data_IF_081172448908
#
_entry.id   IF_081172448908
#
_cell.length_a   1.000
_cell.length_b   1.000
_cell.length_c   1.000
_cell.angle_alpha   90.00
_cell.angle_beta   90.00
_cell.angle_gamma   90.00
#
_symmetry.space_group_name_H-M   'P 1'
#
loop_
_entity.id
_entity.type
_entity.pdbx_description
1 polymer ?
#
# COMPACT_ATOMS: atom_id res chain seq x y z
N UNK A 1 20.46 -1.71 1.63
CA UNK A 1 20.81 -0.68 1.76
C UNK A 1 18.98 -0.28 2.63
N UNK A 2 17.95 -0.63 1.60
CA UNK A 2 16.59 -0.33 2.50
C UNK A 2 16.27 -1.09 3.63
N UNK A 3 16.65 -2.41 4.36
CA UNK A 3 16.04 -3.13 5.33
C UNK A 3 17.10 -1.97 6.34
N UNK A 4 18.68 -2.07 6.31
CA UNK A 4 18.94 -0.62 7.24
C UNK A 4 18.34 0.86 7.86
N UNK A 5 17.90 1.08 6.37
CA UNK A 5 17.12 2.63 6.36
C UNK A 5 15.55 2.57 7.12
N UNK A 6 15.13 1.35 7.39
CA UNK A 6 13.55 0.87 7.57
C UNK A 6 13.77 0.86 8.94
N UNK A 7 14.76 0.14 9.40
CA UNK A 7 15.11 -0.36 11.10
C UNK A 7 15.33 1.21 11.58
N UNK A 8 16.38 2.03 11.12
CA UNK A 8 16.54 3.38 11.64
C UNK A 8 16.18 4.47 11.45
N UNK A 9 14.88 4.12 10.61
CA UNK A 9 14.23 5.32 10.04
C UNK A 9 12.68 5.03 11.22
N UNK A 10 11.81 3.43 11.34
CA UNK A 10 10.84 3.42 11.37
C UNK A 10 10.01 2.65 12.36
N UNK A 11 11.50 2.12 13.27
CA UNK A 11 11.08 0.91 14.68
C UNK A 11 10.83 -0.35 14.03
N UNK A 12 11.07 -0.65 12.35
CA UNK A 12 10.59 -2.01 12.24
C UNK A 12 11.49 -2.93 12.71
N UNK A 13 10.90 -4.37 12.95
CA UNK A 13 11.70 -5.31 13.96
C UNK A 13 12.16 -6.22 12.15
N UNK A 14 13.04 -6.70 12.53
CA UNK A 14 13.57 -7.80 11.61
C UNK A 14 12.74 -8.80 11.30
N UNK A 15 11.70 -9.18 10.12
CA UNK A 15 11.41 -10.31 9.81
C UNK A 15 11.48 -11.92 10.33
N UNK A 16 11.31 -12.65 11.10
CA UNK A 16 11.50 -14.22 11.38
C UNK A 16 11.32 -14.61 10.40
N UNK A 17 11.11 -14.41 9.00
CA UNK A 17 11.09 -15.60 7.99
C UNK A 17 12.84 -14.90 7.17
N UNK A 18 13.65 -15.74 6.74
CA UNK A 18 14.90 -15.68 6.47
C UNK A 18 14.52 -14.75 5.01
N UNK A 19 15.13 -13.33 5.24
CA UNK A 19 15.54 -12.71 4.30
C UNK A 19 16.87 -12.03 4.26
N UNK A 20 17.56 -13.14 2.95
CA UNK A 20 18.57 -12.96 3.02
C UNK A 20 18.71 -12.02 1.52
N UNK A 21 20.03 -10.64 2.09
CA UNK A 21 19.70 -9.76 1.11
C UNK A 21 20.92 -9.65 -0.09
N UNK A 22 21.46 -11.13 -0.41
CA UNK A 22 21.99 -11.36 -1.84
C UNK A 22 21.75 -11.64 -2.92
N UNK A 23 20.58 -11.86 -2.83
CA UNK A 23 19.56 -12.54 -4.06
C UNK A 23 18.79 -10.95 -4.88
N UNK A 24 19.07 -9.83 -4.36
CA UNK A 24 18.18 -8.81 -4.34
C UNK A 24 18.82 -8.30 -5.76
N UNK A 25 18.01 -7.94 -6.98
CA UNK A 25 18.68 -7.46 -8.21
C UNK A 25 18.10 -5.75 -7.65
N UNK A 26 19.07 -5.01 -7.91
CA UNK A 26 19.10 -3.30 -8.07
C UNK A 26 17.46 -2.98 -8.07
N UNK A 27 17.01 -2.69 -6.72
CA UNK A 27 15.29 -2.64 -7.11
C UNK A 27 15.21 -0.44 -7.10
N UNK A 28 14.26 0.12 -7.86
CA UNK A 28 14.35 1.37 -8.00
C UNK A 28 12.68 1.63 -6.99
N UNK A 29 12.73 3.38 -6.82
CA UNK A 29 11.51 3.06 -6.14
C UNK A 29 10.01 3.36 -7.29
N UNK A 30 10.23 3.28 -8.61
CA UNK A 30 9.25 3.22 -9.77
C UNK A 30 9.25 1.73 -9.96
N UNK A 31 10.01 0.91 -9.95
CA UNK A 31 9.99 -0.93 -9.88
C UNK A 31 8.57 -1.18 -9.03
N UNK A 32 8.84 -0.25 -8.14
CA UNK A 32 7.67 -0.64 -7.13
C UNK A 32 5.92 -0.09 -7.26
N UNK A 33 6.24 1.04 -8.18
CA UNK A 33 4.93 1.30 -8.79
C UNK A 33 4.04 0.73 -10.21
N UNK A 34 5.04 -0.39 -10.52
CA UNK A 34 4.51 -1.67 -11.22
C UNK A 34 3.14 -1.78 -10.80
N UNK A 35 1.74 -2.05 -11.78
CA UNK A 35 0.94 -2.53 -11.29
C UNK A 35 0.50 -4.42 -11.57
N UNK A 36 -0.20 -4.71 -10.31
CA UNK A 36 0.03 -5.68 -10.07
C UNK A 36 1.75 -6.71 -9.42
N UNK A 37 2.54 -5.74 -9.21
CA UNK A 37 3.47 -6.25 -8.36
C UNK A 37 3.25 -6.11 -6.74
N UNK A 38 3.77 -4.93 -6.28
CA UNK A 38 3.53 -4.62 -4.84
C UNK A 38 2.49 -3.58 -5.08
N UNK A 39 1.78 -2.95 -5.92
CA UNK A 39 1.26 -1.57 -6.27
C UNK A 39 0.09 -2.41 -6.82
N UNK A 40 -1.29 -2.43 -6.25
CA UNK A 40 -2.52 -3.27 -6.67
C UNK A 40 -3.85 -1.97 -6.66
N UNK A 41 -4.87 -2.84 -7.09
CA UNK A 41 -5.53 -1.54 -7.10
C UNK A 41 -6.31 -1.39 -5.58
N UNK A 42 -7.56 -0.91 -5.89
CA UNK A 42 -7.91 -0.31 -4.26
C UNK A 42 -6.94 0.53 -3.53
N UNK A 43 -5.51 0.85 -3.73
CA UNK A 43 -5.17 1.93 -2.75
C UNK A 43 -5.79 2.85 -1.87
N UNK A 44 -5.56 2.99 -0.63
CA UNK A 44 -6.06 4.23 0.02
C UNK A 44 -6.26 5.43 -0.49
N UNK A 45 -4.61 6.06 -0.84
CA UNK A 45 -4.23 7.01 -1.21
C UNK A 45 -4.02 7.05 -2.58
N UNK A 46 -3.88 5.94 -3.52
CA UNK A 46 -3.53 5.95 -4.96
C UNK A 46 -4.47 6.02 -6.05
N UNK A 47 -4.47 6.54 -6.82
CA UNK A 47 -5.50 5.73 -8.28
C UNK A 47 -4.79 4.78 -8.38
N UNK A 48 -5.92 3.92 -9.14
CA UNK A 48 -5.83 2.57 -9.90
C UNK A 48 -5.03 2.74 -10.95
N UNK A 49 -4.12 2.46 -11.47
CA UNK A 49 -3.35 2.14 -13.11
C UNK A 49 -4.88 2.24 -14.15
N UNK A 50 -4.69 3.03 -15.11
CA UNK A 50 -6.00 3.49 -15.87
C UNK A 50 -6.14 1.82 -16.83
N UNK A 51 -6.94 1.49 -17.34
CA UNK A 51 -6.86 0.11 -18.06
C UNK A 51 -5.87 -0.12 -19.00
N UNK A 52 -5.06 -1.18 -18.97
CA UNK A 52 -3.94 -1.40 -20.03
C UNK A 52 -2.98 -0.31 -19.60
N UNK A 53 -2.37 0.55 -18.64
CA UNK A 53 -1.07 1.15 -18.24
C UNK A 53 -0.20 -0.21 -17.10
N UNK A 54 0.91 -0.10 -17.78
CA UNK A 54 1.85 -1.24 -16.62
C UNK A 54 1.98 -0.49 -15.22
N UNK A 55 1.94 0.91 -15.20
CA UNK A 55 2.45 1.56 -13.88
C UNK A 55 0.97 1.76 -13.14
N UNK A 56 0.78 1.96 -11.94
CA UNK A 56 0.44 3.23 -11.19
C UNK A 56 0.73 4.64 -11.29
N UNK A 57 -0.29 5.30 -10.84
CA UNK A 57 0.39 6.89 -10.51
C UNK A 57 1.29 6.64 -9.38
N UNK A 58 2.40 7.52 -9.34
CA UNK A 58 3.00 8.10 -7.90
C UNK A 58 2.57 8.83 -7.42
N UNK A 59 1.62 9.53 -7.71
CA UNK A 59 1.06 11.12 -6.99
C UNK A 59 -0.43 10.69 -5.87
N UNK A 60 0.30 10.82 -4.75
CA UNK A 60 -1.11 11.35 -3.62
C UNK A 60 -2.35 11.63 -4.42
N UNK A 61 -3.79 10.62 -4.46
CA UNK A 61 -4.42 11.71 -4.65
C UNK A 61 -5.44 12.25 -3.49
N UNK A 62 -5.38 13.54 -3.48
CA UNK A 62 -6.24 14.15 -1.99
C UNK A 62 -7.25 14.24 -2.10
N UNK A 63 -8.12 13.16 -2.69
CA UNK A 63 -10.00 13.01 -2.46
C UNK A 63 -9.94 11.81 -1.77
N UNK A 64 -8.53 10.93 -1.97
CA UNK A 64 -8.78 9.66 -1.44
C UNK A 64 -8.49 9.68 -0.11
N UNK A 65 -7.54 10.52 0.23
CA UNK A 65 -6.89 10.87 1.73
C UNK A 65 -8.61 11.60 2.16
N UNK A 66 -9.01 13.05 1.34
CA UNK A 66 -10.25 13.01 2.12
C UNK A 66 -10.91 11.80 2.53
N UNK A 67 -11.39 10.84 1.90
CA UNK A 67 -12.49 9.76 1.84
C UNK A 67 -11.80 9.15 3.07
N UNK A 68 -10.40 8.74 3.32
CA UNK A 68 -9.57 7.82 4.08
C UNK A 68 -9.72 8.98 5.50
N UNK A 69 -9.78 10.10 5.49
CA UNK A 69 -9.88 11.20 6.60
C UNK A 69 -11.32 11.03 7.32
N UNK A 70 -12.23 11.28 6.56
CA UNK A 70 -13.84 11.00 6.76
C UNK A 70 -14.08 9.52 7.51
N UNK A 71 -13.77 8.48 6.78
CA UNK A 71 -13.93 7.09 7.12
C UNK A 71 -13.28 6.59 8.54
N UNK A 72 -12.45 7.25 8.94
CA UNK A 72 -11.58 7.20 10.20
C UNK A 72 -10.90 8.08 11.15
N UNK A 73 -11.08 8.98 10.76
CA UNK A 73 -10.71 10.35 12.34
C UNK A 73 -11.71 10.33 12.96
N UNK A 74 -11.69 9.83 13.85
CA UNK A 74 -12.15 10.05 15.52
C UNK A 74 -11.48 10.94 16.19
N UNK A 75 -11.48 12.17 15.70
CA UNK A 75 -10.52 13.30 16.41
C UNK A 75 -8.81 13.55 15.52
N UNK A 76 -7.93 13.17 16.35
CA UNK A 76 -6.76 13.43 15.10
C UNK A 76 -6.16 12.00 15.07
N UNK A 77 -6.53 10.97 15.11
CA UNK A 77 -5.76 9.72 15.45
C UNK A 77 -6.45 8.76 14.47
N UNK A 78 -5.66 8.06 13.20
CA UNK A 78 -6.12 6.66 12.61
C UNK A 78 -6.23 5.76 13.85
N UNK A 79 -7.01 4.74 14.02
CA UNK A 79 -7.08 3.24 14.48
C UNK A 79 -6.61 2.15 13.70
N UNK A 80 -6.72 1.34 14.67
CA UNK A 80 -7.33 0.01 13.91
C UNK A 80 -8.58 -0.16 13.37
N UNK A 81 -9.64 -0.10 13.56
CA UNK A 81 -10.72 0.05 13.13
C UNK A 81 -10.90 0.64 12.17
N UNK A 82 -11.02 2.26 12.17
CA UNK A 82 -10.57 2.98 11.59
C UNK A 82 -10.31 2.84 9.79
N UNK A 83 -8.42 2.32 10.11
CA UNK A 83 -8.24 1.78 8.72
C UNK A 83 -9.16 1.17 8.16
N UNK A 84 -9.27 -0.46 8.89
CA UNK A 84 -9.97 -1.59 8.67
C UNK A 84 -11.41 -0.82 7.62
N UNK A 85 -12.15 0.16 8.14
CA UNK A 85 -13.42 0.77 7.79
C UNK A 85 -13.13 1.20 6.51
N UNK A 86 -11.72 1.80 6.28
CA UNK A 86 -11.44 2.98 5.08
C UNK A 86 -11.03 1.80 4.18
N UNK A 87 -10.49 1.06 4.71
CA UNK A 87 -10.08 -0.06 3.69
C UNK A 87 -11.38 -1.32 3.20
N UNK A 88 -11.99 -1.50 4.04
CA UNK A 88 -13.51 -1.89 3.36
C UNK A 88 -14.41 -0.97 2.43
N UNK A 89 -14.04 0.37 2.43
CA UNK A 89 -14.76 1.52 1.53
C UNK A 89 -14.04 0.97 0.56
N UNK A 90 -12.96 1.19 0.15
CA UNK A 90 -11.74 1.47 -0.89
C UNK A 90 -11.96 0.01 -1.87
N UNK A 91 -12.33 -0.96 -1.42
CA UNK A 91 -12.47 -2.52 -1.63
C UNK A 91 -13.63 -2.44 -2.39
N UNK A 92 -14.96 -1.91 -1.76
CA UNK A 92 -16.31 -2.32 -2.40
C UNK A 92 -16.27 -1.20 -3.56
N UNK A 93 -15.45 0.44 -3.69
CA UNK A 93 -15.45 1.00 -4.96
C UNK A 93 -14.70 0.23 -5.70
N UNK A 94 -13.87 -0.84 -6.02
CA UNK A 94 -13.33 -1.33 -7.49
C UNK A 94 -13.44 -2.60 -7.68
N UNK A 95 -13.39 -3.28 -8.80
CA UNK A 95 -13.43 -4.42 -9.14
C UNK A 95 -12.59 -5.05 -8.52
N UNK A 96 -13.20 -6.90 -8.61
CA UNK A 96 -12.04 -7.98 -7.90
C UNK A 96 -10.85 -7.71 -7.83
N UNK A 97 -10.07 -7.60 -6.56
CA UNK A 97 -8.17 -8.10 -6.49
C UNK A 97 -8.41 -9.79 -6.89
N UNK A 98 -7.01 -10.37 -6.90
CA UNK A 98 -6.70 -11.18 -6.54
C UNK A 98 -6.70 -11.55 -4.84
N UNK A 99 -6.39 -13.04 -4.97
CA UNK A 99 -6.30 -13.07 -3.33
C UNK A 99 -4.86 -12.70 -2.80
N UNK A 100 -4.07 -12.41 -3.65
CA UNK A 100 -2.71 -11.93 -2.73
C UNK A 100 -3.15 -10.69 -2.89
N UNK A 101 -3.16 -9.78 -3.67
CA UNK A 101 -3.38 -8.77 -3.48
C UNK A 101 -4.35 -8.08 -2.32
N UNK A 102 -5.52 -8.82 -1.88
CA UNK A 102 -6.27 -8.95 -1.13
C UNK A 102 -5.60 -9.11 0.08
N UNK A 103 -4.61 -9.97 0.76
CA UNK A 103 -3.84 -10.15 1.62
C UNK A 103 -3.13 -9.37 1.79
N UNK A 104 -2.35 -8.71 0.82
CA UNK A 104 -1.41 -7.61 1.07
C UNK A 104 -1.76 -6.40 1.59
N UNK A 105 -3.26 -5.88 0.75
CA UNK A 105 -4.08 -4.79 1.14
C UNK A 105 -4.40 -4.94 2.40
N UNK A 106 -4.68 -6.50 3.17
CA UNK A 106 -5.31 -6.29 4.61
C UNK A 106 -4.32 -6.18 5.60
N UNK A 107 -2.74 -6.66 5.08
CA UNK A 107 -2.05 -6.54 5.99
C UNK A 107 -2.10 -7.99 6.43
#
# INVERSE_FOLDING_TARGET
>A
ILARSLQSGYTLSPSSRGFSPSEFTPLSLSDIARHNGIVHDTSLVLRNAPLGDEYASDEIDAMLVEDMVRDGIQGWLMNAENFAKARVHCEHESPTMDGLHVDIARG
#
